data_IF_895214534498
#
_entry.id   IF_895214534498
#
_cell.length_a   1.000
_cell.length_b   1.000
_cell.length_c   1.000
_cell.angle_alpha   90.00
_cell.angle_beta   90.00
_cell.angle_gamma   90.00
#
_symmetry.space_group_name_H-M   'P 1'
#
loop_
_entity.id
_entity.type
_entity.pdbx_description
1 polymer ?
#
# COMPACT_ATOMS: atom_id res chain seq x y z
N UNK A 1 15.46 8.70 -22.12
CA UNK A 1 15.43 8.89 -21.07
C UNK A 1 15.69 8.37 -20.22
N UNK A 2 16.42 9.04 -19.16
CA UNK A 2 16.65 8.34 -17.87
C UNK A 2 15.49 7.61 -17.05
N UNK A 3 15.88 6.31 -15.94
CA UNK A 3 14.51 5.70 -15.21
C UNK A 3 14.13 6.99 -14.45
N UNK A 4 15.21 7.92 -13.95
CA UNK A 4 14.86 9.13 -12.76
C UNK A 4 13.72 9.92 -13.52
N UNK A 5 14.03 9.93 -14.93
CA UNK A 5 12.86 10.99 -15.97
C UNK A 5 11.95 10.54 -15.85
N UNK A 6 11.64 9.01 -16.27
CA UNK A 6 10.06 8.67 -16.04
C UNK A 6 9.31 8.57 -14.89
N UNK A 7 9.95 8.30 -13.54
CA UNK A 7 9.68 8.66 -12.47
C UNK A 7 9.06 10.12 -11.91
N UNK A 8 10.23 10.95 -12.09
CA UNK A 8 9.34 12.01 -12.38
C UNK A 8 8.24 12.25 -13.53
N UNK A 9 7.97 12.40 -14.29
CA UNK A 9 6.94 12.08 -15.21
C UNK A 9 5.78 11.30 -14.53
N UNK A 10 6.14 10.54 -14.53
CA UNK A 10 5.00 9.73 -13.59
C UNK A 10 4.25 10.46 -12.30
N UNK A 11 5.28 11.00 -11.69
CA UNK A 11 4.56 11.34 -10.29
C UNK A 11 4.16 13.41 -10.35
N UNK A 12 4.58 13.52 -11.54
CA UNK A 12 4.07 14.83 -12.03
C UNK A 12 2.80 14.48 -12.63
N UNK A 13 2.31 13.48 -13.22
CA UNK A 13 1.27 13.18 -13.81
C UNK A 13 0.47 12.62 -12.97
N UNK A 14 0.80 12.17 -12.02
CA UNK A 14 -0.25 11.80 -10.57
C UNK A 14 -0.22 13.13 -9.89
N UNK A 15 0.90 13.83 -9.39
CA UNK A 15 0.28 14.98 -8.79
C UNK A 15 -0.57 16.20 -9.68
N UNK A 16 -0.74 16.15 -10.86
CA UNK A 16 -1.53 17.30 -11.22
C UNK A 16 -3.47 16.65 -11.35
N UNK A 17 -3.13 15.34 -11.12
CA UNK A 17 -4.46 14.84 -10.97
C UNK A 17 -4.69 13.81 -10.30
N UNK A 18 -4.18 13.75 -8.89
CA UNK A 18 -4.33 13.25 -7.25
C UNK A 18 -5.80 13.12 -7.57
N UNK A 19 -6.73 12.15 -7.05
CA UNK A 19 -8.07 11.59 -7.04
C UNK A 19 -8.41 12.59 -6.52
N UNK A 20 -9.78 12.84 -5.92
CA UNK A 20 -10.76 13.13 -5.40
C UNK A 20 -10.67 12.21 -3.91
N UNK A 21 -10.48 12.60 -3.06
CA UNK A 21 -10.24 11.93 -1.42
C UNK A 21 -11.61 12.77 -0.68
N UNK A 22 -12.36 11.93 0.00
CA UNK A 22 -13.45 12.59 1.30
C UNK A 22 -12.56 12.37 2.79
N UNK A 23 -13.48 11.98 3.78
CA UNK A 23 -12.73 11.85 4.75
C UNK A 23 -12.17 10.13 4.42
N UNK A 24 -11.22 10.40 5.20
CA UNK A 24 -10.29 8.48 4.88
C UNK A 24 -8.86 9.15 5.25
N UNK A 25 -7.97 8.14 4.82
CA UNK A 25 -6.75 7.79 4.83
C UNK A 25 -6.53 8.22 2.88
N UNK A 26 -6.11 9.45 2.95
CA UNK A 26 -5.66 9.56 1.40
C UNK A 26 -4.58 8.88 0.89
N UNK A 27 -3.44 8.64 1.90
CA UNK A 27 -2.19 7.88 1.26
C UNK A 27 -2.81 6.14 0.70
N UNK A 28 -4.19 5.95 0.89
CA UNK A 28 -4.44 4.95 0.88
C UNK A 28 -4.71 5.15 -1.06
N UNK A 29 -5.26 6.09 -0.95
CA UNK A 29 -5.80 6.51 -2.51
C UNK A 29 -4.55 7.00 -3.13
N UNK A 30 -3.65 7.74 -2.40
CA UNK A 30 -2.48 8.44 -3.64
C UNK A 30 -1.72 7.47 -3.88
N UNK A 31 -1.63 6.21 -2.93
CA UNK A 31 0.17 5.08 -3.15
C UNK A 31 -0.81 4.69 -3.92
N UNK A 32 -1.63 4.32 -4.25
CA UNK A 32 -2.74 3.10 -5.66
C UNK A 32 -2.40 4.35 -6.62
N UNK A 33 -2.99 5.24 -6.58
CA UNK A 33 -3.09 5.89 -8.03
C UNK A 33 -1.28 6.11 -8.53
N UNK A 34 -0.20 6.56 -7.91
CA UNK A 34 0.58 7.26 -7.84
C UNK A 34 1.47 5.51 -8.72
N UNK A 35 1.18 4.52 -8.02
CA UNK A 35 1.78 3.04 -8.49
C UNK A 35 1.40 2.80 -10.02
N UNK A 36 -0.40 3.07 -10.15
CA UNK A 36 -0.94 3.29 -11.71
C UNK A 36 -0.02 3.90 -12.69
N UNK A 37 0.17 5.01 -12.23
CA UNK A 37 0.86 5.77 -12.96
C UNK A 37 2.14 6.01 -13.36
N UNK A 38 2.91 5.33 -12.12
CA UNK A 38 4.51 4.65 -12.64
C UNK A 38 4.14 3.71 -13.74
N UNK A 39 3.65 2.54 -13.52
CA UNK A 39 3.05 1.50 -14.38
C UNK A 39 2.78 1.52 -15.72
N UNK A 40 2.08 2.97 -16.07
CA UNK A 40 1.47 3.47 -17.23
C UNK A 40 2.96 4.21 -17.71
N UNK A 41 3.26 4.64 -17.31
CA UNK A 41 4.33 5.64 -17.43
C UNK A 41 6.36 4.62 -18.09
N UNK A 42 6.12 3.20 -17.60
CA UNK A 42 7.17 3.08 -17.11
C UNK A 42 7.27 1.73 -18.30
N UNK A 43 5.87 1.34 -18.28
CA UNK A 43 5.64 0.36 -19.30
C UNK A 43 5.62 -1.28 -19.10
N UNK A 44 5.91 -1.07 -17.22
CA UNK A 44 6.19 -2.62 -16.65
C UNK A 44 4.95 -3.48 -16.86
N UNK A 45 5.30 -4.88 -16.85
CA UNK A 45 4.42 -6.46 -16.58
C UNK A 45 5.04 -6.59 -15.07
N UNK A 46 4.28 -6.54 -14.29
CA UNK A 46 4.43 -6.71 -13.22
C UNK A 46 5.07 -8.35 -13.11
N UNK A 47 5.91 -8.75 -12.44
CA UNK A 47 6.31 -10.19 -12.35
C UNK A 47 4.71 -10.75 -11.38
N UNK A 48 5.02 -12.03 -11.50
CA UNK A 48 3.49 -12.75 -10.53
C UNK A 48 4.15 -14.12 -9.90
N UNK A 49 5.51 -14.18 -9.88
CA UNK A 49 6.13 -15.05 -8.74
C UNK A 49 6.29 -14.16 -7.33
N UNK A 50 5.52 -14.82 -6.56
CA UNK A 50 5.47 -14.29 -5.20
C UNK A 50 6.53 -14.22 -4.12
N UNK A 51 7.46 -13.79 -3.36
CA UNK A 51 8.79 -13.79 -3.11
C UNK A 51 7.62 -14.61 -1.34
N UNK A 52 8.80 -14.92 -0.51
CA UNK A 52 8.45 -15.28 0.72
C UNK A 52 8.11 -13.89 1.72
N UNK A 53 6.62 -13.87 2.63
CA UNK A 53 6.29 -13.57 3.31
C UNK A 53 6.82 -12.49 4.53
N UNK A 54 8.58 -12.71 4.80
CA UNK A 54 8.76 -12.14 5.46
C UNK A 54 9.57 -11.05 4.27
N UNK A 55 9.82 -11.26 2.89
CA UNK A 55 10.39 -10.01 2.19
C UNK A 55 9.36 -9.41 2.33
N UNK A 56 8.17 -10.05 1.69
CA UNK A 56 7.32 -8.74 1.61
C UNK A 56 6.75 -7.98 2.86
N UNK A 57 6.89 -8.47 3.97
CA UNK A 57 6.66 -7.71 5.18
C UNK A 57 7.97 -6.63 5.35
N UNK A 58 9.06 -6.89 4.84
CA UNK A 58 10.24 -5.89 4.64
C UNK A 58 9.99 -4.86 4.13
N UNK A 59 10.12 -5.27 2.74
CA UNK A 59 8.98 -4.46 1.30
C UNK A 59 7.91 -3.26 1.82
N UNK A 60 6.61 -3.86 2.70
CA UNK A 60 5.99 -3.14 3.28
C UNK A 60 6.72 -1.98 4.06
N UNK A 61 7.40 -2.67 5.12
CA UNK A 61 8.01 -1.75 6.51
C UNK A 61 8.61 -0.63 5.43
N UNK A 62 9.94 -0.89 4.60
CA UNK A 62 10.37 0.08 3.54
C UNK A 62 9.44 1.08 3.04
N UNK A 63 8.83 0.77 2.35
CA UNK A 63 7.45 2.12 2.26
C UNK A 63 7.29 2.55 3.05
N UNK A 64 6.81 2.02 4.27
CA UNK A 64 6.36 3.34 5.23
C UNK A 64 7.45 4.37 5.65
N UNK A 65 8.19 3.43 5.86
CA UNK A 65 9.71 3.97 6.04
C UNK A 65 10.04 5.26 5.52
N UNK A 66 10.68 4.87 4.12
CA UNK A 66 11.40 5.95 3.15
C UNK A 66 10.33 6.75 2.25
N UNK A 67 8.81 6.29 2.28
CA UNK A 67 8.09 6.93 1.26
C UNK A 67 7.07 7.87 2.36
N UNK A 68 6.49 7.38 3.21
CA UNK A 68 5.92 7.56 4.00
C UNK A 68 6.01 8.21 5.77
N UNK A 69 7.29 7.99 6.27
CA UNK A 69 7.52 8.06 7.37
C UNK A 69 8.31 9.92 7.34
N UNK A 70 7.02 10.72 7.44
CA UNK A 70 7.71 12.06 7.53
C UNK A 70 7.10 12.35 9.25
N UNK A 71 8.16 13.04 10.31
CA UNK A 71 7.66 13.39 11.96
C UNK A 71 6.34 13.89 11.79
N UNK A 72 5.95 14.52 10.82
CA UNK A 72 4.62 15.02 11.00
C UNK A 72 3.37 14.75 10.40
N UNK A 73 3.60 13.38 9.93
CA UNK A 73 2.38 12.78 9.46
C UNK A 73 1.82 13.16 7.90
N UNK A 74 2.83 13.66 7.36
CA UNK A 74 2.50 14.75 6.13
C UNK A 74 1.63 13.57 5.20
N UNK A 75 0.44 13.70 4.18
CA UNK A 75 -0.03 13.24 3.41
C UNK A 75 0.39 13.37 1.85
N UNK A 76 0.93 12.53 1.06
CA UNK A 76 1.56 12.78 -0.10
C UNK A 76 1.47 13.05 -0.86
N UNK A 77 0.25 13.54 -1.17
CA UNK A 77 -0.68 14.74 -2.13
C UNK A 77 -0.05 16.02 -1.55
N UNK A 78 0.64 16.23 -0.34
CA UNK A 78 1.11 17.69 -0.07
C UNK A 78 2.26 18.33 0.22
N UNK A 79 3.57 16.73 -0.50
CA UNK A 79 4.47 17.03 -0.32
C UNK A 79 5.29 17.12 -1.64
N UNK A 80 6.06 17.65 -1.86
CA UNK A 80 6.64 18.67 -3.38
C UNK A 80 7.34 17.13 -4.07
N UNK A 81 7.04 17.58 -5.88
CA UNK A 81 6.98 16.23 -6.87
C UNK A 81 8.45 15.95 -6.24
N UNK A 82 9.37 16.89 -6.47
CA UNK A 82 10.73 16.50 -6.47
C UNK A 82 11.43 16.01 -5.31
N UNK A 83 10.56 16.08 -4.15
CA UNK A 83 10.36 15.26 -3.00
C UNK A 83 10.11 13.73 -2.78
N UNK A 84 9.20 13.63 -3.58
CA UNK A 84 8.17 12.46 -3.77
C UNK A 84 9.42 11.63 -4.91
N UNK A 85 9.60 12.09 -6.09
CA UNK A 85 10.71 11.55 -6.92
C UNK A 85 12.09 10.93 -6.14
N UNK A 86 12.39 12.14 -5.45
CA UNK A 86 13.86 11.31 -4.35
C UNK A 86 13.66 10.51 -3.73
N UNK A 87 12.24 10.09 -2.52
CA UNK A 87 11.90 8.81 -1.82
C UNK A 87 11.97 8.14 -2.82
N UNK A 88 11.17 8.05 -4.13
CA UNK A 88 11.02 6.71 -5.07
C UNK A 88 12.28 6.74 -5.06
N UNK A 89 13.16 7.03 -5.84
CA UNK A 89 14.74 6.48 -5.95
C UNK A 89 15.41 6.04 -5.20
N UNK A 90 15.03 6.45 -3.70
CA UNK A 90 16.05 5.82 -2.88
C UNK A 90 15.21 4.85 -2.40
N UNK A 91 13.63 4.47 -2.28
CA UNK A 91 12.43 3.53 -1.85
C UNK A 91 13.32 2.31 -3.21
N UNK A 92 13.75 2.18 -4.22
CA UNK A 92 13.39 2.03 -5.40
C UNK A 92 15.12 1.00 -5.06
N UNK A 93 16.02 1.72 -4.16
CA UNK A 93 17.67 1.48 -4.22
C UNK A 93 17.48 0.68 -3.02
N UNK A 94 16.63 1.10 -1.74
CA UNK A 94 16.55 -0.12 -0.82
C UNK A 94 15.92 -1.22 -0.51
N UNK A 95 14.54 -1.29 -1.36
CA UNK A 95 14.18 -2.55 -2.27
C UNK A 95 15.02 -3.34 -2.87
N UNK A 96 15.84 -3.45 -3.46
CA UNK A 96 16.98 -4.47 -3.40
C UNK A 96 17.76 -5.24 -2.91
N UNK A 97 17.40 -4.93 -1.67
CA UNK A 97 17.86 -6.08 -0.45
C UNK A 97 16.71 -7.40 -0.26
N UNK A 98 15.22 -6.77 -0.53
CA UNK A 98 13.84 -7.38 0.21
C UNK A 98 13.13 -8.35 -0.89
N UNK A 99 13.54 -7.37 -2.55
CA UNK A 99 13.14 -8.14 -3.33
C UNK A 99 13.37 -8.76 -4.51
N UNK A 100 13.30 -9.81 -5.05
CA UNK A 100 14.48 -10.38 -5.98
C UNK A 100 14.05 -9.85 -7.75
N UNK A 101 13.14 -8.66 -7.74
CA UNK A 101 12.86 -8.04 -8.97
C UNK A 101 14.15 -6.77 -9.65
N UNK A 102 13.82 -6.68 -10.78
CA UNK A 102 14.29 -5.53 -10.98
C UNK A 102 13.90 -3.99 -10.68
N UNK A 103 14.64 -3.31 -10.59
CA UNK A 103 14.91 -2.02 -9.62
C UNK A 103 12.89 -1.30 -10.00
N UNK A 104 12.74 -1.06 -11.27
CA UNK A 104 11.43 -0.61 -11.24
C UNK A 104 10.11 -1.37 -11.19
N UNK A 105 10.19 -2.95 -11.14
CA UNK A 105 9.32 -4.10 -10.43
C UNK A 105 9.48 -4.20 -8.83
N UNK A 106 10.39 -4.02 -8.25
CA UNK A 106 10.88 -3.65 -6.82
C UNK A 106 9.58 -2.52 -6.43
N UNK A 107 9.92 -1.34 -6.99
CA UNK A 107 9.02 -0.53 -6.44
C UNK A 107 7.73 -0.70 -6.90
N UNK A 108 7.03 -1.02 -8.00
CA UNK A 108 5.57 -1.24 -8.44
C UNK A 108 5.18 -1.81 -7.55
N UNK A 109 5.90 -3.33 -7.18
CA UNK A 109 5.35 -4.10 -6.48
C UNK A 109 4.66 -3.98 -5.17
N UNK A 110 6.21 -3.25 -4.49
CA UNK A 110 6.22 -2.51 -3.15
C UNK A 110 4.85 -1.68 -3.00
N UNK A 111 4.57 -0.98 -3.38
CA UNK A 111 3.67 0.18 -3.43
C UNK A 111 1.91 -0.46 -3.60
N UNK A 112 2.06 -1.60 -4.66
CA UNK A 112 0.79 -2.40 -4.71
C UNK A 112 0.77 -3.08 -2.80
N UNK A 113 1.37 -3.69 -3.45
CA UNK A 113 1.48 -4.97 -1.81
C UNK A 113 1.47 -4.27 -0.91
N UNK A 114 2.00 -3.09 -0.75
CA UNK A 114 1.75 -1.49 0.87
C UNK A 114 -0.03 -1.42 0.78
N UNK A 115 -0.37 -1.01 -0.71
CA UNK A 115 -1.47 -0.60 0.08
C UNK A 115 -2.68 -1.85 0.14
N UNK A 116 -3.12 -2.89 -0.66
CA UNK A 116 -3.44 -4.20 0.31
C UNK A 116 -3.11 -4.65 1.19
N UNK A 117 -2.02 -4.71 2.12
CA UNK A 117 -1.54 -4.58 3.52
C UNK A 117 -1.83 -3.80 4.27
N UNK A 118 -2.20 -2.54 4.15
CA UNK A 118 -2.47 -1.12 4.83
C UNK A 118 -4.04 -1.08 4.66
N UNK A 119 -4.54 -1.42 3.81
CA UNK A 119 -6.13 -1.14 3.25
C UNK A 119 -6.95 -2.55 4.12
N UNK A 120 -6.25 -3.88 4.39
CA UNK A 120 -6.65 -4.82 4.84
C UNK A 120 -6.44 -4.66 6.73
N UNK A 121 -5.17 -4.35 7.18
CA UNK A 121 -4.56 -3.90 8.57
C UNK A 121 -5.85 -3.09 9.20
N UNK A 122 -5.89 -1.76 8.58
CA UNK A 122 -6.68 -0.89 8.89
C UNK A 122 -8.44 -1.63 9.31
N UNK A 123 -8.69 -2.42 8.68
CA UNK A 123 -10.09 -3.10 8.51
C UNK A 123 -10.05 -4.14 9.83
N UNK A 124 -8.72 -3.80 10.35
CA UNK A 124 -8.68 -4.86 11.31
C UNK A 124 -8.99 -4.10 12.82
N UNK A 125 -8.42 -3.07 12.85
CA UNK A 125 -8.60 -2.28 13.67
C UNK A 125 -9.89 -1.79 14.32
N UNK A 126 -10.33 -1.55 15.81
CA UNK A 126 -11.42 -1.18 16.23
C UNK A 126 -12.15 -0.07 16.00
N UNK A 127 -10.78 1.12 15.81
CA UNK A 127 -11.41 2.19 15.67
C UNK A 127 -10.17 2.89 14.40
N UNK A 128 -11.28 4.22 13.70
CA UNK A 128 -10.72 5.32 12.68
C UNK A 128 -10.43 6.25 13.21
N UNK A 129 -9.60 7.33 12.87
CA UNK A 129 -9.20 8.68 13.01
C UNK A 129 -10.22 9.38 12.17
N UNK A 130 -10.93 10.59 12.85
CA UNK A 130 -11.68 11.96 12.11
C UNK A 130 -11.29 12.84 12.97
N UNK A 131 -11.93 13.42 12.67
CA UNK A 131 -11.56 14.87 12.43
C UNK A 131 -12.24 15.52 14.14
N UNK A 132 -11.22 15.94 14.85
CA UNK A 132 -11.64 15.57 16.41
C UNK A 132 -12.23 14.43 17.29
N UNK A 133 -11.56 13.44 16.86
CA UNK A 133 -10.97 12.19 17.60
C UNK A 133 -11.17 10.70 16.56
N UNK A 134 -11.70 10.17 17.80
CA UNK A 134 -12.02 8.30 16.88
C UNK A 134 -13.29 8.04 17.15
N UNK A 135 -13.81 7.46 15.61
CA UNK A 135 -14.61 6.92 15.69
C UNK A 135 -14.25 5.44 15.06
N UNK A 136 -15.55 4.17 15.85
CA UNK A 136 -15.90 2.94 15.44
C UNK A 136 -15.58 2.57 14.06
N UNK A 137 -15.20 1.26 13.97
CA UNK A 137 -15.48 0.51 12.21
C UNK A 137 -16.71 -0.07 12.99
N UNK A 138 -17.80 -0.40 12.06
CA UNK A 138 -18.61 -0.88 12.23
C UNK A 138 -19.14 -2.42 10.99
N UNK A 139 -19.65 -3.22 11.19
CA UNK A 139 -19.44 -4.47 10.39
C UNK A 139 -19.91 -3.84 9.32
N UNK A 140 -20.79 -3.19 8.70
CA UNK A 140 -21.06 -2.57 7.30
C UNK A 140 -19.64 -1.79 6.48
N UNK A 141 -19.17 -0.87 7.32
CA UNK A 141 -18.01 -0.44 6.76
C UNK A 141 -16.72 -1.39 6.36
N UNK A 142 -17.06 -2.31 7.30
CA UNK A 142 -15.64 -3.27 7.26
C UNK A 142 -16.14 -4.04 5.77
N UNK A 143 -17.08 -4.59 5.88
CA UNK A 143 -17.87 -5.18 4.16
C UNK A 143 -17.75 -4.25 2.87
N UNK A 144 -18.38 -3.25 3.33
CA UNK A 144 -18.25 -2.59 1.61
C UNK A 144 -16.74 -1.75 1.94
N UNK A 145 -15.51 -1.77 2.79
CA UNK A 145 -14.19 -1.47 2.72
C UNK A 145 -13.64 -2.82 1.55
N UNK A 146 -14.04 -4.49 2.47
CA UNK A 146 -13.05 -5.15 2.15
C UNK A 146 -13.77 -5.36 0.89
N UNK A 147 -15.38 -5.11 0.42
CA UNK A 147 -15.28 -5.38 -1.28
C UNK A 147 -14.59 -4.45 -2.09
N UNK A 148 -14.14 -3.58 -1.77
CA UNK A 148 -13.46 -2.47 -2.65
C UNK A 148 -11.81 -2.87 -3.04
N UNK A 149 -11.38 -3.49 -1.62
CA UNK A 149 -10.37 -4.31 -1.94
C UNK A 149 -10.41 -5.07 -2.97
N UNK A 150 -11.42 -6.16 -2.61
CA UNK A 150 -11.38 -7.55 -3.24
C UNK A 150 -11.85 -7.02 -4.76
N UNK A 151 -12.52 -5.75 -5.12
CA UNK A 151 -12.34 -6.09 -6.19
C UNK A 151 -11.33 -4.88 -7.06
N UNK A 152 -10.55 -4.45 -6.44
CA UNK A 152 -8.88 -4.05 -6.62
C UNK A 152 -7.81 -5.65 -7.15
N UNK A 153 -8.27 -6.82 -6.43
CA UNK A 153 -7.42 -8.13 -6.60
C UNK A 153 -7.98 -8.64 -7.79
N UNK A 154 -9.73 -8.93 -8.04
CA UNK A 154 -10.06 -9.70 -8.68
C UNK A 154 -10.36 -9.44 -10.09
N UNK A 155 -10.27 -8.05 -10.07
CA UNK A 155 -10.47 -7.75 -11.54
C UNK A 155 -9.77 -7.52 -12.55
N UNK A 156 -9.50 -8.22 -13.83
CA UNK A 156 -8.57 -9.02 -14.72
C UNK A 156 -8.18 -7.10 -15.66
N UNK A 157 -8.98 -6.27 -15.66
CA UNK A 157 -8.12 -4.88 -15.75
C UNK A 157 -7.41 -4.33 -14.97
N UNK A 158 -7.17 -4.71 -13.40
CA UNK A 158 -6.37 -4.30 -12.53
C UNK A 158 -5.15 -4.77 -12.68
N UNK A 159 -4.20 -4.64 -13.29
CA UNK A 159 -2.51 -5.01 -13.58
C UNK A 159 -1.71 -5.22 -12.25
N UNK A 160 -2.24 -4.64 -11.15
CA UNK A 160 -1.32 -4.76 -9.90
C UNK A 160 -2.31 -6.04 -8.73
N UNK A 161 -3.23 -6.86 -9.15
CA UNK A 161 -4.34 -8.06 -8.50
C UNK A 161 -3.59 -8.33 -7.86
N UNK A 162 -2.69 -9.21 -8.36
CA UNK A 162 -1.99 -10.25 -7.46
C UNK A 162 -1.18 -10.17 -6.51
N UNK A 163 -0.66 -8.53 -6.91
CA UNK A 163 0.15 -8.00 -5.39
C UNK A 163 -0.59 -7.02 -4.65
N UNK A 164 -1.73 -6.53 -5.17
CA UNK A 164 -2.91 -6.66 -3.72
C UNK A 164 -3.23 -7.42 -2.87
N UNK A 165 -3.73 -8.46 -4.05
CA UNK A 165 -3.56 -9.91 -3.05
C UNK A 165 -2.76 -10.58 -2.21
N UNK A 166 -1.93 -10.36 -2.48
CA UNK A 166 -0.36 -10.81 -1.91
C UNK A 166 -0.69 -9.67 -0.22
N UNK A 167 -0.36 -8.40 -0.71
CA UNK A 167 -0.53 -7.34 0.07
C UNK A 167 -1.32 -7.74 1.35
N UNK A 168 -2.60 -8.38 0.90
CA UNK A 168 -3.47 -8.57 2.08
C UNK A 168 -3.22 -9.96 2.75
N UNK A 169 -2.78 -10.86 2.09
CA UNK A 169 -1.90 -11.76 3.14
C UNK A 169 -0.88 -11.88 3.66
N UNK A 170 -0.31 -10.59 3.75
CA UNK A 170 0.75 -10.21 4.82
C UNK A 170 0.09 -9.55 5.79
N UNK A 171 -1.54 -9.05 5.79
CA UNK A 171 -1.93 -7.83 6.95
C UNK A 171 -2.10 -8.72 8.15
N UNK A 172 -1.85 -10.12 8.28
CA UNK A 172 -2.28 -10.84 9.65
C UNK A 172 -0.64 -11.06 10.17
N UNK A 173 0.33 -10.43 9.58
CA UNK A 173 1.43 -11.13 10.52
C UNK A 173 1.80 -9.56 10.61
N UNK A 174 1.63 -8.05 10.19
CA UNK A 174 2.19 -7.33 10.01
C UNK A 174 1.07 -6.93 11.69
N UNK A 175 0.22 -7.19 11.56
CA UNK A 175 -0.87 -6.58 13.09
C UNK A 175 -0.51 -7.63 14.29
N UNK A 176 -0.05 -8.65 13.81
CA UNK A 176 0.65 -9.79 14.91
C UNK A 176 1.88 -9.04 15.44
N UNK A 177 3.07 -8.52 14.69
CA UNK A 177 4.08 -7.94 14.89
C UNK A 177 3.97 -6.65 15.80
N UNK A 178 3.03 -5.61 15.39
CA UNK A 178 1.99 -4.46 15.80
C UNK A 178 2.15 -4.70 17.65
N UNK A 179 0.81 -5.98 17.74
CA UNK A 179 0.53 -6.20 18.90
C UNK A 179 1.54 -6.42 19.51
N UNK A 180 2.76 -7.10 19.30
CA UNK A 180 3.80 -7.73 20.46
C UNK A 180 4.71 -5.99 20.82
N UNK A 181 4.23 -5.31 20.09
CA UNK A 181 5.16 -3.93 20.65
C UNK A 181 4.23 -2.76 21.06
N UNK A 182 2.36 -3.03 20.77
CA UNK A 182 2.19 -2.40 21.60
C UNK A 182 0.47 -3.54 22.03
N UNK A 183 0.43 -3.40 23.64
CA UNK A 183 -0.20 -4.60 24.19
C UNK A 183 -1.37 -4.52 24.41
N UNK A 184 -2.15 -2.85 24.38
CA UNK A 184 -3.72 -2.58 24.07
C UNK A 184 -4.01 -2.70 22.65
N UNK A 185 -3.19 -2.92 21.56
CA UNK A 185 -3.56 -2.76 20.40
C UNK A 185 -4.80 -4.09 20.25
N UNK A 186 -6.05 -3.98 19.84
CA UNK A 186 -7.01 -5.09 19.40
C UNK A 186 -7.34 -4.82 18.04
N UNK A 187 -7.33 -6.09 17.46
CA UNK A 187 -7.62 -6.73 16.05
C UNK A 187 -8.89 -7.75 16.04
N UNK A 188 -9.64 -7.23 15.35
CA UNK A 188 -11.37 -7.50 15.10
C UNK A 188 -11.05 -8.49 13.98
N UNK A 189 -10.70 -9.94 13.99
CA UNK A 189 -10.65 -10.50 13.00
C UNK A 189 -12.21 -11.45 12.26
N UNK A 190 -12.84 -11.51 13.39
CA UNK A 190 -14.09 -12.38 13.27
C UNK A 190 -15.50 -11.90 12.14
N UNK A 191 -15.13 -11.07 11.33
CA UNK A 191 -15.94 -10.53 10.23
C UNK A 191 -15.12 -11.02 8.42
N UNK A 192 -13.89 -11.15 8.72
CA UNK A 192 -12.96 -11.90 7.40
C UNK A 192 -13.63 -12.47 6.93
N UNK A 193 -14.23 -12.69 5.33
CA UNK A 193 -14.48 -13.95 5.22
C UNK A 193 -13.24 -15.16 4.97
N UNK A 194 -14.11 -16.05 5.05
CA UNK A 194 -12.76 -17.46 5.56
C UNK A 194 -12.11 -18.06 4.09
N UNK A 195 -12.30 -17.44 3.10
CA UNK A 195 -12.05 -17.87 1.17
C UNK A 195 -10.77 -16.43 1.50
N UNK A 196 -10.85 -15.68 2.27
CA UNK A 196 -9.91 -14.23 2.12
C UNK A 196 -8.42 -14.72 2.25
N UNK A 197 -7.78 -13.89 0.90
CA UNK A 197 -5.68 -14.07 1.68
C UNK A 197 -5.00 -14.25 2.86
N UNK A 198 -6.27 -13.44 3.38
CA UNK A 198 -5.48 -12.94 4.50
C UNK A 198 -5.45 -14.38 6.04
N UNK A 199 -6.00 -15.39 5.32
CA UNK A 199 -6.14 -16.70 6.17
C UNK A 199 -4.35 -17.29 5.23
N UNK A 200 -3.99 -17.06 4.55
CA UNK A 200 -2.98 -17.83 3.52
C UNK A 200 -1.74 -17.52 4.45
N UNK A 201 -1.16 -19.31 4.32
CA UNK A 201 -0.12 -19.11 5.84
C UNK A 201 1.46 -18.37 4.93
#
# INVERSE_FOLDING_TARGET
MSEVDKICEAVTAAADNWPFFGDGDSNLVDIYWLAEKLRETLGAALPTDLPPKDCGVQAFETVETILLRDPQDRVLRVIPVDEIVQRLVNLMGALKKELPFSGEDNLLVSLYLWHGCIRMAKLLRCAYNIRGGQALYTPQMRSDEYALILNEWTQDEAQGNSWVRYGVSLARRMEQARKKQDFDFEVHENWIPKDSPYWEP
#
